data_IF_373327276370
#
_entry.id   IF_373327276370
#
_cell.length_a   1.000
_cell.length_b   1.000
_cell.length_c   1.000
_cell.angle_alpha   90.00
_cell.angle_beta   90.00
_cell.angle_gamma   90.00
#
_symmetry.space_group_name_H-M   'P 1'
#
loop_
_entity.id
_entity.type
_entity.pdbx_description
1 polymer ?
#
# COMPACT_ATOMS: atom_id res chain seq x y z
N UNK A 1 -37.99 52.98 -23.69
CA UNK A 1 -37.46 52.14 -22.21
C UNK A 1 -37.45 50.83 -23.04
N UNK A 2 -35.93 50.55 -23.18
CA UNK A 2 -35.47 49.45 -23.46
C UNK A 2 -35.15 48.46 -22.32
N UNK A 3 -35.73 47.40 -22.37
CA UNK A 3 -35.02 46.21 -21.10
C UNK A 3 -33.47 45.64 -20.99
N UNK A 4 -32.44 46.01 -20.84
CA UNK A 4 -31.29 45.09 -21.10
C UNK A 4 -31.39 43.82 -20.27
N UNK A 5 -31.59 42.56 -20.94
CA UNK A 5 -31.04 41.45 -20.64
C UNK A 5 -29.77 41.56 -20.39
N UNK A 6 -29.80 41.09 -18.68
CA UNK A 6 -28.10 40.37 -18.12
C UNK A 6 -27.52 39.24 -18.99
N UNK A 7 -26.54 38.74 -19.19
CA UNK A 7 -26.06 37.46 -20.00
C UNK A 7 -25.30 37.61 -18.72
N UNK A 8 -25.70 36.04 -18.00
CA UNK A 8 -24.41 35.34 -16.81
C UNK A 8 -23.35 34.75 -17.11
N UNK A 9 -22.09 35.20 -17.55
CA UNK A 9 -20.66 34.00 -17.65
C UNK A 9 -20.97 32.77 -17.06
N UNK A 10 -21.02 31.72 -17.71
CA UNK A 10 -20.44 30.65 -17.31
C UNK A 10 -19.06 30.56 -16.67
N UNK A 11 -18.51 30.53 -15.67
CA UNK A 11 -17.43 30.07 -15.51
C UNK A 11 -17.19 28.86 -15.92
N UNK A 12 -16.60 28.17 -16.91
CA UNK A 12 -15.95 26.54 -16.72
C UNK A 12 -14.71 27.04 -15.96
N UNK A 13 -14.51 26.37 -14.47
CA UNK A 13 -13.28 25.65 -14.01
C UNK A 13 -12.44 24.70 -14.31
N UNK A 14 -12.07 25.16 -15.74
CA UNK A 14 -11.10 23.37 -16.16
C UNK A 14 -9.89 23.79 -14.86
N UNK A 15 -10.34 21.97 -14.48
CA UNK A 15 -9.63 21.86 -13.45
C UNK A 15 -7.68 21.22 -13.77
N UNK A 16 -6.75 22.34 -13.81
CA UNK A 16 -5.80 22.55 -14.21
C UNK A 16 -4.52 21.19 -13.01
N UNK A 17 -4.59 19.92 -13.31
CA UNK A 17 -3.87 19.26 -12.99
C UNK A 17 -2.17 19.98 -12.40
N UNK A 18 -2.20 20.42 -11.03
CA UNK A 18 -0.99 21.22 -10.95
C UNK A 18 -0.26 19.48 -9.95
N UNK A 19 0.43 19.10 -11.54
CA UNK A 19 1.61 18.56 -11.30
C UNK A 19 2.66 19.35 -10.34
N UNK A 20 2.97 19.04 -8.67
CA UNK A 20 3.70 19.28 -8.25
C UNK A 20 5.14 19.22 -8.57
N UNK A 21 5.64 19.91 -9.13
CA UNK A 21 6.94 19.87 -9.24
C UNK A 21 7.78 19.30 -8.34
N UNK A 22 8.84 18.27 -7.90
CA UNK A 22 9.54 17.93 -7.29
C UNK A 22 10.61 18.86 -6.20
N UNK A 23 10.30 19.08 -5.68
CA UNK A 23 11.39 20.01 -4.65
C UNK A 23 12.70 19.64 -5.35
N UNK A 24 13.75 20.74 -5.45
CA UNK A 24 15.01 20.30 -5.99
C UNK A 24 15.89 19.87 -4.63
N UNK A 25 15.78 18.45 -4.66
CA UNK A 25 17.16 18.00 -3.75
C UNK A 25 18.51 18.42 -3.98
N UNK A 26 19.16 18.99 -2.90
CA UNK A 26 20.37 19.61 -3.19
C UNK A 26 21.88 18.16 -3.50
N UNK A 27 22.15 18.42 -4.84
CA UNK A 27 22.44 17.38 -5.55
C UNK A 27 24.32 17.39 -4.87
N UNK A 28 24.35 16.42 -3.35
CA UNK A 28 25.55 16.32 -3.14
C UNK A 28 26.19 15.70 -3.95
N UNK A 29 27.51 15.94 -4.45
CA UNK A 29 28.29 15.66 -5.79
C UNK A 29 28.71 14.08 -5.39
N UNK A 30 28.83 12.76 -5.49
CA UNK A 30 30.12 12.18 -6.49
C UNK A 30 29.20 10.89 -6.87
N UNK A 31 29.41 10.93 -8.38
CA UNK A 31 29.44 9.71 -9.38
C UNK A 31 30.83 9.03 -9.92
N UNK A 32 30.60 7.80 -9.64
CA UNK A 32 30.65 6.61 -8.70
C UNK A 32 31.86 6.07 -7.99
N UNK A 33 31.62 5.46 -7.08
CA UNK A 33 32.34 4.70 -6.46
C UNK A 33 31.55 3.26 -6.54
N UNK A 34 32.70 2.87 -7.46
CA UNK A 34 32.64 1.19 -8.37
C UNK A 34 31.80 0.02 -6.86
N UNK A 35 30.52 -0.56 -7.40
CA UNK A 35 30.30 -1.39 -6.27
C UNK A 35 31.30 -2.71 -6.20
N UNK A 36 31.64 -3.15 -5.07
CA UNK A 36 32.80 -3.99 -5.05
C UNK A 36 31.90 -4.88 -4.56
N UNK A 37 32.43 -6.69 -5.45
CA UNK A 37 31.66 -7.53 -5.19
C UNK A 37 31.94 -8.23 -3.52
N UNK A 38 31.15 -9.13 -3.03
CA UNK A 38 31.12 -9.88 -1.70
C UNK A 38 30.89 -10.87 -2.33
N UNK A 39 31.84 -11.80 -2.26
CA UNK A 39 32.03 -13.27 -2.53
C UNK A 39 31.35 -14.16 -1.25
N UNK A 40 31.71 -13.36 -0.19
CA UNK A 40 31.54 -14.13 1.09
C UNK A 40 30.34 -14.01 2.15
N UNK A 41 29.70 -13.43 1.09
CA UNK A 41 27.67 -13.29 1.93
C UNK A 41 26.93 -14.38 1.06
N UNK A 42 26.57 -15.03 2.04
CA UNK A 42 25.65 -16.11 1.39
C UNK A 42 26.41 -17.22 1.22
N UNK A 43 25.77 -18.56 0.21
CA UNK A 43 26.12 -19.54 -0.29
C UNK A 43 27.66 -19.75 -0.71
N UNK A 44 28.10 -18.64 -1.49
CA UNK A 44 29.30 -18.29 -2.68
C UNK A 44 28.78 -19.09 -4.14
N UNK A 45 29.52 -19.48 -4.59
CA UNK A 45 29.68 -20.06 -5.67
C UNK A 45 31.00 -19.57 -6.54
N UNK A 46 30.85 -19.83 -7.78
CA UNK A 46 32.19 -19.93 -9.02
C UNK A 46 31.43 -19.30 -10.01
N UNK A 47 30.04 -19.87 -10.57
CA UNK A 47 29.05 -19.53 -12.02
C UNK A 47 28.40 -18.33 -11.12
N UNK A 48 28.45 -17.02 -12.00
CA UNK A 48 28.12 -15.80 -11.32
C UNK A 48 28.19 -14.25 -12.64
N UNK A 49 27.29 -13.66 -12.53
CA UNK A 49 27.68 -12.41 -13.19
C UNK A 49 27.11 -11.47 -12.92
N UNK A 50 27.73 -10.65 -13.13
CA UNK A 50 27.51 -8.90 -12.50
C UNK A 50 26.81 -8.19 -13.10
N UNK A 51 26.29 -7.18 -12.74
CA UNK A 51 25.81 -5.74 -12.82
C UNK A 51 26.26 -4.74 -12.43
N UNK A 52 25.58 -3.68 -12.05
CA UNK A 52 26.32 -2.67 -11.41
C UNK A 52 26.17 -2.86 -9.52
N UNK A 53 25.29 -2.69 -9.65
CA UNK A 53 24.60 -3.00 -8.48
C UNK A 53 24.27 -4.41 -7.67
N UNK A 54 24.26 -5.07 -8.92
CA UNK A 54 23.61 -6.85 -8.22
C UNK A 54 24.87 -7.99 -8.82
N UNK A 55 24.87 -9.06 -8.44
CA UNK A 55 25.72 -10.43 -8.34
C UNK A 55 24.89 -11.04 -8.62
N UNK A 56 24.67 -11.88 -9.61
CA UNK A 56 23.63 -12.99 -9.78
C UNK A 56 24.54 -14.60 -9.29
N UNK A 57 24.26 -15.78 -8.72
CA UNK A 57 24.90 -16.48 -8.94
C UNK A 57 23.86 -17.99 -9.36
N UNK A 58 23.80 -17.97 -10.59
CA UNK A 58 23.24 -18.88 -11.07
C UNK A 58 23.74 -20.03 -11.71
N UNK A 59 23.62 -21.42 -11.83
CA UNK A 59 23.72 -22.86 -12.62
C UNK A 59 23.09 -22.32 -13.81
N UNK A 60 22.51 -21.81 -14.21
CA UNK A 60 22.16 -21.38 -15.91
C UNK A 60 22.34 -20.08 -16.20
N UNK A 61 23.02 -19.73 -16.85
CA UNK A 61 23.70 -18.25 -17.24
C UNK A 61 22.46 -17.46 -18.54
N UNK A 62 21.93 -18.90 -18.64
CA UNK A 62 20.62 -17.81 -19.95
C UNK A 62 19.73 -16.90 -19.51
N UNK A 63 19.22 -16.36 -18.84
CA UNK A 63 18.34 -16.16 -18.03
C UNK A 63 19.02 -14.85 -17.20
N UNK A 64 19.95 -14.49 -17.24
CA UNK A 64 21.03 -13.89 -15.98
C UNK A 64 21.16 -12.45 -16.31
N UNK A 65 20.89 -12.08 -17.60
CA UNK A 65 20.87 -10.52 -18.34
C UNK A 65 19.39 -9.98 -17.71
N UNK A 66 18.33 -10.84 -17.92
CA UNK A 66 16.74 -9.99 -18.02
C UNK A 66 16.78 -10.56 -16.67
N UNK A 67 17.46 -10.87 -15.36
CA UNK A 67 17.11 -11.16 -13.95
C UNK A 67 18.18 -9.24 -13.64
N UNK A 68 19.33 -9.42 -14.12
CA UNK A 68 20.13 -8.41 -13.90
C UNK A 68 19.37 -6.61 -14.10
N UNK A 69 18.65 -7.20 -15.42
CA UNK A 69 18.21 -5.82 -15.94
C UNK A 69 16.99 -5.41 -15.24
N UNK A 70 16.59 -6.10 -14.61
CA UNK A 70 15.43 -6.25 -13.78
C UNK A 70 15.61 -5.55 -12.49
N UNK A 71 16.25 -6.44 -11.81
CA UNK A 71 16.97 -5.57 -10.51
C UNK A 71 17.58 -4.12 -10.32
N UNK A 72 18.34 -3.93 -12.08
CA UNK A 72 19.13 -2.65 -11.82
C UNK A 72 17.96 -1.83 -12.21
N UNK A 73 16.82 -1.85 -13.09
CA UNK A 73 15.47 -1.08 -13.15
C UNK A 73 14.85 -0.76 -11.65
N UNK A 74 15.09 -1.94 -11.15
CA UNK A 74 14.15 -2.03 -9.43
C UNK A 74 15.27 -0.49 -8.35
N UNK A 75 16.56 -1.01 -8.90
CA UNK A 75 17.61 -0.09 -8.22
C UNK A 75 17.30 1.35 -8.66
N UNK A 76 17.06 1.42 -10.04
CA UNK A 76 17.67 2.99 -10.40
C UNK A 76 15.94 3.20 -9.63
N UNK A 77 14.62 2.92 -9.52
CA UNK A 77 13.82 3.50 -9.15
C UNK A 77 13.64 3.59 -7.90
N UNK A 78 13.96 2.78 -6.85
CA UNK A 78 13.95 3.06 -5.29
C UNK A 78 15.07 4.02 -4.93
N UNK A 79 16.52 3.43 -5.24
CA UNK A 79 17.40 4.12 -4.60
C UNK A 79 17.95 5.39 -5.56
N UNK A 80 17.70 5.35 -6.60
CA UNK A 80 17.93 6.68 -7.71
C UNK A 80 16.90 7.53 -7.46
N UNK A 81 15.46 7.69 -7.72
CA UNK A 81 14.63 8.44 -8.48
C UNK A 81 14.10 8.65 -6.81
N UNK A 82 13.78 7.77 -6.05
CA UNK A 82 12.92 7.54 -5.01
C UNK A 82 13.78 8.09 -3.44
N UNK A 83 15.15 7.81 -3.91
CA UNK A 83 15.99 8.13 -2.87
C UNK A 83 16.17 7.31 -1.58
N UNK A 84 15.68 6.16 -1.46
CA UNK A 84 16.11 4.91 -0.62
C UNK A 84 17.38 4.19 -0.30
N UNK A 85 17.38 4.31 0.88
CA UNK A 85 18.85 3.54 1.15
C UNK A 85 19.51 2.43 0.16
N UNK A 86 20.32 2.82 -0.56
CA UNK A 86 20.90 1.20 -1.16
C UNK A 86 21.27 0.46 -0.41
N UNK A 87 21.18 -0.95 -0.91
CA UNK A 87 21.37 -2.05 0.12
C UNK A 87 23.04 -2.45 -0.31
N UNK A 88 23.74 -1.69 -0.88
CA UNK A 88 24.77 -1.70 -0.69
C UNK A 88 25.97 -1.67 0.51
N UNK A 89 25.50 -0.48 1.30
CA UNK A 89 25.77 -0.24 2.38
C UNK A 89 25.36 -0.87 3.48
N UNK A 90 26.40 -1.80 4.09
CA UNK A 90 26.05 -2.24 5.34
C UNK A 90 25.34 -1.83 6.63
N UNK A 91 24.17 -2.31 6.52
CA UNK A 91 23.37 -1.97 7.74
C UNK A 91 24.12 -1.68 9.53
N UNK A 92 24.91 -2.12 9.56
CA UNK A 92 25.76 -1.62 10.82
C UNK A 92 27.10 -0.48 10.59
N UNK A 93 27.39 -0.06 9.48
CA UNK A 93 27.84 1.32 9.30
C UNK A 93 27.33 2.23 9.11
N UNK A 94 28.22 3.49 9.29
CA UNK A 94 27.63 4.84 9.02
C UNK A 94 27.47 5.16 7.66
N UNK A 95 25.92 5.87 7.45
CA UNK A 95 25.97 5.89 5.41
C UNK A 95 27.07 6.84 5.22
N UNK A 96 27.10 7.94 5.98
CA UNK A 96 28.17 9.24 6.19
C UNK A 96 29.38 9.24 5.62
N UNK A 97 30.35 7.85 6.62
CA UNK A 97 31.55 7.36 6.49
C UNK A 97 32.37 6.23 5.68
N UNK A 98 30.93 5.47 5.22
CA UNK A 98 31.19 4.54 4.58
C UNK A 98 32.01 4.68 3.19
N UNK A 99 33.13 4.34 3.07
CA UNK A 99 34.07 4.02 2.09
C UNK A 99 34.06 3.19 0.57
N UNK A 100 33.03 2.04 0.37
CA UNK A 100 33.20 0.73 0.00
C UNK A 100 31.63 0.36 0.01
N UNK A 101 30.91 0.30 -1.13
CA UNK A 101 29.63 0.03 -1.91
C UNK A 101 30.09 -1.37 -2.03
N UNK A 102 28.81 -2.30 -2.02
CA UNK A 102 29.22 -3.42 -2.36
C UNK A 102 27.48 -4.13 -2.86
N UNK A 103 27.66 -5.06 -3.76
CA UNK A 103 26.49 -5.47 -4.66
C UNK A 103 26.29 -6.53 -3.74
N UNK A 104 24.89 -6.48 -3.84
CA UNK A 104 23.45 -7.41 -3.63
C UNK A 104 24.05 -8.79 -4.20
N UNK A 105 23.82 -9.82 -3.40
CA UNK A 105 23.82 -11.26 -3.93
C UNK A 105 22.97 -11.85 -4.49
N UNK A 106 22.66 -11.73 -5.54
CA UNK A 106 21.25 -13.18 -5.64
C UNK A 106 21.82 -14.14 -6.05
N UNK A 107 20.80 -15.32 -5.15
CA UNK A 107 21.07 -16.68 -5.20
C UNK A 107 20.24 -17.41 -6.07
N UNK A 108 20.44 -18.29 -7.09
CA UNK A 108 19.08 -19.49 -7.86
C UNK A 108 19.61 -20.69 -6.54
N UNK A 109 18.67 -20.83 -6.13
CA UNK A 109 18.15 -22.02 -4.78
C UNK A 109 17.30 -23.41 -6.08
N UNK A 110 17.35 -24.13 -5.14
CA UNK A 110 16.73 -25.23 -5.68
C UNK A 110 15.64 -25.49 -5.18
N UNK A 111 15.35 -25.53 -3.82
CA UNK A 111 14.40 -25.22 -2.98
C UNK A 111 14.79 -24.59 -1.91
N UNK A 112 13.76 -23.79 -1.77
CA UNK A 112 13.12 -23.07 -0.30
C UNK A 112 11.85 -23.99 1.06
N UNK A 113 11.10 -24.56 0.79
CA UNK A 113 10.43 -25.22 1.27
C UNK A 113 9.10 -24.35 1.52
N UNK A 114 8.86 -24.05 0.53
CA UNK A 114 7.24 -23.81 -0.01
C UNK A 114 7.30 -22.05 -0.29
N UNK A 115 8.76 -21.61 -0.08
CA UNK A 115 8.72 -19.73 -0.36
C UNK A 115 9.45 -20.31 -2.11
N UNK A 116 9.04 -18.66 -2.92
CA UNK A 116 9.75 -18.65 -3.93
C UNK A 116 10.91 -18.09 -4.18
N UNK A 117 11.03 -17.18 -3.00
CA UNK A 117 11.78 -16.61 -2.42
C UNK A 117 12.47 -16.09 -1.11
N UNK A 118 13.63 -15.26 -0.47
CA UNK A 118 13.67 -15.41 0.73
C UNK A 118 14.57 -14.34 1.14
N UNK A 119 14.63 -12.86 1.75
CA UNK A 119 15.48 -12.09 2.36
C UNK A 119 16.43 -13.05 3.03
N UNK A 120 17.80 -13.20 3.05
CA UNK A 120 18.61 -13.56 4.39
C UNK A 120 19.82 -12.28 4.57
N UNK A 121 20.49 -11.96 5.96
CA UNK A 121 21.39 -11.63 6.23
C UNK A 121 22.22 -11.90 7.02
N UNK A 122 23.55 -11.11 6.90
CA UNK A 122 24.92 -11.71 7.62
C UNK A 122 24.93 -10.63 8.89
N UNK A 123 24.82 -10.62 10.02
CA UNK A 123 24.75 -10.05 11.15
C UNK A 123 25.96 -9.48 10.86
N UNK A 124 27.41 -10.21 10.91
CA UNK A 124 28.58 -9.88 10.73
C UNK A 124 29.02 -8.93 10.13
N UNK A 125 29.02 -8.79 8.86
CA UNK A 125 29.14 -8.15 7.58
C UNK A 125 27.95 -6.73 7.60
N UNK A 126 26.94 -7.03 8.49
CA UNK A 126 25.93 -6.13 8.10
C UNK A 126 25.08 -6.33 6.79
N UNK A 127 25.68 -7.11 5.50
CA UNK A 127 25.07 -7.47 4.19
C UNK A 127 24.19 -8.06 4.21
N UNK A 128 23.07 -8.07 2.95
CA UNK A 128 21.70 -8.55 2.83
C UNK A 128 22.28 -9.75 1.43
N UNK A 129 21.74 -10.92 1.52
CA UNK A 129 21.30 -11.60 -0.29
C UNK A 129 20.17 -12.13 -0.22
N UNK A 130 19.62 -12.19 -1.65
CA UNK A 130 18.48 -12.97 -1.85
C UNK A 130 18.84 -14.44 -2.43
N UNK A 131 17.75 -15.16 -1.85
CA UNK A 131 17.59 -16.70 -2.53
C UNK A 131 16.34 -16.39 -3.17
N UNK A 132 16.52 -17.08 -4.50
CA UNK A 132 15.06 -17.35 -4.96
C UNK A 132 15.28 -18.78 -5.92
N UNK A 133 14.08 -19.39 -6.56
CA UNK A 133 13.93 -20.53 -6.79
C UNK A 133 14.03 -20.09 -8.60
N UNK A 134 14.69 -20.92 -9.20
CA UNK A 134 14.69 -20.88 -10.80
C UNK A 134 13.31 -20.54 -11.82
N UNK A 135 12.37 -21.21 -10.99
CA UNK A 135 10.85 -20.55 -11.88
C UNK A 135 10.56 -19.53 -11.18
N UNK A 136 11.01 -18.59 -10.69
CA UNK A 136 10.53 -17.11 -10.77
C UNK A 136 11.60 -16.16 -10.72
N UNK A 137 12.76 -16.70 -10.35
CA UNK A 137 14.23 -15.65 -10.58
C UNK A 137 14.21 -14.30 -11.70
N UNK A 138 12.97 -15.19 -12.86
CA UNK A 138 13.15 -13.72 -13.26
C UNK A 138 11.67 -12.88 -13.50
N UNK A 139 10.42 -13.42 -12.30
CA UNK A 139 9.18 -12.89 -12.03
C UNK A 139 9.89 -11.92 -11.39
N UNK A 140 9.73 -9.98 -11.94
CA UNK A 140 9.56 -9.32 -10.76
C UNK A 140 8.60 -9.33 -9.05
N UNK A 141 7.38 -10.34 -9.43
CA UNK A 141 6.80 -10.45 -8.06
C UNK A 141 7.59 -11.02 -7.57
N UNK A 142 8.32 -11.41 -7.43
CA UNK A 142 8.88 -12.29 -6.32
C UNK A 142 10.54 -11.57 -6.09
N UNK A 143 11.48 -11.50 -7.60
CA UNK A 143 12.40 -11.13 -7.08
C UNK A 143 12.43 -9.54 -6.47
N UNK A 144 11.93 -8.81 -7.29
CA UNK A 144 11.88 -7.36 -6.72
C UNK A 144 10.85 -7.42 -5.21
N UNK A 145 10.33 -8.07 -5.08
CA UNK A 145 9.47 -8.32 -3.85
C UNK A 145 10.92 -8.88 -2.75
N UNK A 146 11.89 -9.92 -2.84
CA UNK A 146 12.64 -9.94 -1.98
C UNK A 146 13.82 -9.17 -1.70
N UNK A 147 14.07 -7.95 -2.82
CA UNK A 147 14.99 -7.12 -3.15
C UNK A 147 14.12 -5.84 -2.04
N UNK A 148 12.46 -5.94 -2.17
CA UNK A 148 11.82 -5.08 -1.22
C UNK A 148 12.48 -4.98 0.52
N UNK A 149 12.29 -6.67 0.66
CA UNK A 149 12.91 -6.76 1.83
C UNK A 149 14.49 -6.28 1.82
N UNK A 150 14.84 -6.34 1.35
CA UNK A 150 16.50 -5.52 1.75
C UNK A 150 16.43 -4.53 2.04
N UNK A 151 15.76 -3.78 0.78
CA UNK A 151 15.80 -2.43 1.30
C UNK A 151 15.05 -1.80 2.98
N UNK A 152 14.11 -2.48 3.28
CA UNK A 152 14.07 -2.74 4.21
C UNK A 152 14.79 -2.82 5.35
N UNK A 153 15.56 -3.95 5.55
CA UNK A 153 16.91 -4.23 6.25
C UNK A 153 17.48 -2.95 6.17
N UNK A 154 17.85 -2.67 4.94
CA UNK A 154 19.15 -1.54 5.22
C UNK A 154 18.55 0.11 4.95
N UNK A 155 16.82 0.32 5.75
CA UNK A 155 16.40 0.97 5.92
C UNK A 155 16.32 0.91 7.63
N UNK A 156 17.01 0.35 8.15
CA UNK A 156 17.61 0.04 9.65
C UNK A 156 16.52 0.01 10.56
N UNK A 157 15.61 0.96 10.59
CA UNK A 157 14.86 1.52 12.21
C UNK A 157 13.81 0.35 12.11
N UNK A 158 13.44 0.10 10.98
CA UNK A 158 12.13 -1.06 11.19
C UNK A 158 13.06 -2.19 11.96
N UNK A 159 14.33 -2.92 11.85
CA UNK A 159 15.13 -4.06 12.14
C UNK A 159 14.78 -3.95 13.68
N UNK A 160 14.50 -5.11 13.89
CA UNK A 160 14.85 -6.34 15.47
C UNK A 160 13.53 -5.27 16.32
N UNK A 161 12.34 -4.82 15.74
CA UNK A 161 10.99 -4.25 16.04
C UNK A 161 9.87 -5.31 15.56
N UNK A 162 9.22 -6.07 17.03
CA UNK A 162 8.33 -6.88 16.87
C UNK A 162 6.99 -6.26 16.00
N UNK A 163 6.75 -5.06 16.45
CA UNK A 163 5.54 -4.21 15.83
C UNK A 163 5.26 -3.63 14.50
N UNK A 164 6.84 -4.20 13.60
CA UNK A 164 6.73 -3.83 11.99
C UNK A 164 7.26 -5.10 11.75
N UNK A 165 7.57 -6.26 12.38
CA UNK A 165 7.49 -7.44 11.60
C UNK A 165 6.80 -7.94 10.75
N UNK A 166 5.46 -8.03 10.83
CA UNK A 166 4.31 -8.28 9.59
C UNK A 166 4.33 -7.25 8.22
N UNK A 167 4.93 -5.94 8.84
CA UNK A 167 4.84 -5.03 7.69
C UNK A 167 6.00 -4.90 6.46
N UNK A 168 7.03 -5.71 6.95
CA UNK A 168 7.62 -6.07 5.83
C UNK A 168 7.59 -6.81 4.83
N UNK A 169 6.59 -7.83 4.75
CA UNK A 169 5.98 -8.36 3.55
C UNK A 169 4.65 -7.45 3.09
N UNK A 170 4.15 -6.35 3.94
CA UNK A 170 3.31 -5.27 3.41
C UNK A 170 4.63 -4.29 2.39
N UNK A 171 5.50 -4.01 2.96
CA UNK A 171 6.32 -3.41 1.80
C UNK A 171 6.66 -4.33 0.80
N UNK A 172 7.15 -5.03 1.21
CA UNK A 172 7.97 -5.66 0.18
C UNK A 172 6.90 -5.93 -1.04
N UNK A 173 5.79 -6.61 -1.06
CA UNK A 173 4.38 -6.63 -1.71
C UNK A 173 3.78 -4.69 -2.56
N UNK A 174 4.34 -3.79 -1.86
CA UNK A 174 4.17 -2.32 -2.20
C UNK A 174 5.16 -2.35 -3.06
N UNK A 175 6.84 -2.69 -2.77
CA UNK A 175 7.71 -2.29 -3.64
C UNK A 175 7.59 -3.27 -5.16
N UNK A 176 7.23 -4.79 -4.63
CA UNK A 176 6.87 -5.39 -6.49
C UNK A 176 6.14 -5.09 -7.27
N UNK A 177 4.91 -4.27 -6.39
CA UNK A 177 4.07 -3.76 -7.56
C UNK A 177 4.04 -2.53 -8.12
N UNK A 178 4.62 -1.58 -6.80
CA UNK A 178 4.76 -0.23 -7.24
C UNK A 178 5.78 -0.25 -8.57
N UNK A 179 6.89 -1.47 -8.25
CA UNK A 179 7.91 -1.49 -9.56
C UNK A 179 6.95 -1.76 -11.06
N UNK A 180 6.36 -2.75 -10.43
CA UNK A 180 5.32 -3.19 -11.99
C UNK A 180 4.34 -2.95 -12.64
N UNK A 181 3.68 -1.95 -11.72
CA UNK A 181 2.42 -0.99 -12.18
C UNK A 181 2.71 0.50 -11.98
N UNK A 182 3.25 0.73 -11.05
CA UNK A 182 3.18 2.90 -11.07
C UNK A 182 3.62 3.56 -12.02
N UNK A 183 3.81 4.65 -12.21
CA UNK A 183 4.31 5.67 -13.08
C UNK A 183 5.67 5.72 -12.79
N UNK A 184 5.55 5.66 -11.17
CA UNK A 184 7.00 6.34 -10.63
C UNK A 184 7.66 5.42 -10.55
N UNK A 185 7.50 4.14 -11.31
CA UNK A 185 8.92 3.50 -11.72
C UNK A 185 9.19 3.11 -13.06
N UNK A 186 8.00 4.20 -13.67
CA UNK A 186 7.77 4.06 -15.18
C UNK A 186 9.09 4.57 -16.06
N UNK A 187 10.22 5.27 -15.57
CA UNK A 187 11.27 5.91 -16.11
C UNK A 187 12.25 4.83 -16.14
N UNK A 188 12.16 4.39 -14.74
CA UNK A 188 13.71 3.77 -14.58
C UNK A 188 13.12 2.17 -15.52
N UNK A 189 11.84 2.04 -15.52
CA UNK A 189 11.13 0.66 -16.25
C UNK A 189 11.71 0.48 -17.90
N UNK A 190 11.36 1.50 -18.54
CA UNK A 190 11.67 2.47 -19.46
C UNK A 190 13.08 2.44 -19.74
N UNK A 191 14.11 2.92 -18.75
CA UNK A 191 15.50 2.74 -19.60
C UNK A 191 15.91 1.43 -19.35
N UNK A 192 15.69 0.33 -18.98
CA UNK A 192 16.53 -1.34 -18.69
C UNK A 192 14.96 -1.88 -19.21
N UNK A 193 14.35 -1.42 -20.41
CA UNK A 193 13.79 -2.41 -21.03
C UNK A 193 12.15 -3.20 -20.73
N UNK A 194 12.16 -2.45 -19.49
CA UNK A 194 11.07 -3.72 -18.57
C UNK A 194 9.21 -2.74 -18.91
N UNK A 195 8.48 -3.75 -18.79
CA UNK A 195 7.31 -3.25 -19.33
C UNK A 195 6.40 -3.52 -18.35
N UNK A 196 5.55 -2.56 -18.10
CA UNK A 196 4.10 -2.70 -16.82
C UNK A 196 3.68 -3.83 -17.17
N UNK A 197 3.11 -4.31 -16.32
CA UNK A 197 2.30 -5.41 -16.13
C UNK A 197 1.43 -5.50 -15.26
N UNK A 198 0.87 -6.56 -14.92
CA UNK A 198 -0.63 -6.74 -13.75
C UNK A 198 -0.19 -6.64 -12.60
N UNK A 199 -1.22 -5.60 -11.67
CA UNK A 199 -0.99 -5.90 -10.30
C UNK A 199 -1.17 -7.12 -9.94
N UNK A 200 -0.42 -7.19 -8.72
CA UNK A 200 -0.30 -8.73 -7.39
C UNK A 200 -1.76 -8.11 -6.49
N UNK A 201 -2.61 -7.50 -6.82
CA UNK A 201 -3.91 -6.92 -5.86
C UNK A 201 -4.59 -8.30 -5.71
N UNK A 202 -5.03 -8.47 -4.61
CA UNK A 202 -6.34 -9.92 -3.83
C UNK A 202 -7.28 -9.43 -3.17
N UNK A 203 -8.07 -8.58 -4.66
CA UNK A 203 -9.45 -8.23 -4.12
C UNK A 203 -10.33 -9.00 -2.97
N UNK A 204 -10.22 -10.35 -3.25
CA UNK A 204 -11.13 -11.37 -2.85
C UNK A 204 -10.85 -11.13 -0.56
N UNK A 205 -9.18 -11.08 -0.44
CA UNK A 205 -8.73 -10.87 0.27
C UNK A 205 -9.15 -9.42 1.37
N UNK A 206 -8.61 -8.58 0.32
CA UNK A 206 -8.28 -6.88 0.09
C UNK A 206 -9.56 -6.33 1.30
N UNK A 207 -11.24 -6.57 0.05
CA UNK A 207 -12.35 -6.09 0.30
C UNK A 207 -12.82 -7.72 1.25
N UNK A 208 -12.99 -8.33 1.03
CA UNK A 208 -13.47 -9.92 1.16
C UNK A 208 -13.57 -9.88 2.45
N UNK A 209 -12.13 -9.12 3.33
CA UNK A 209 -11.61 -9.72 4.82
C UNK A 209 -11.60 -8.20 5.20
N UNK A 210 -12.00 -7.25 4.72
CA UNK A 210 -11.67 -5.51 5.17
C UNK A 210 -11.99 -5.45 6.45
N UNK A 211 -12.32 -6.23 6.96
CA UNK A 211 -13.22 -6.31 8.77
C UNK A 211 -12.17 -6.59 9.17
N UNK A 212 -10.69 -7.24 8.85
CA UNK A 212 -9.56 -8.01 9.58
C UNK A 212 -8.91 -6.44 9.97
N UNK A 213 -8.08 -6.85 11.18
CA UNK A 213 -7.23 -6.07 11.45
C UNK A 213 -6.47 -5.16 10.46
N UNK A 214 -5.91 -4.00 10.14
CA UNK A 214 -5.42 -3.07 8.90
C UNK A 214 -3.88 -4.15 8.45
N UNK A 215 -3.37 -4.79 9.16
CA UNK A 215 -2.35 -5.67 8.84
C UNK A 215 -2.52 -6.44 10.12
N UNK A 216 -2.86 -7.98 9.92
CA UNK A 216 -2.88 -9.33 10.53
C UNK A 216 -1.70 -10.17 9.95
N UNK A 217 -0.81 -10.49 10.90
CA UNK A 217 0.14 -11.44 10.50
C UNK A 217 -0.43 -12.97 10.99
N UNK A 218 -1.55 -13.19 11.47
CA UNK A 218 -2.62 -14.83 11.92
C UNK A 218 -2.07 -15.72 11.02
N UNK A 219 -1.21 -16.94 11.32
CA UNK A 219 -0.85 -17.70 10.21
C UNK A 219 -2.30 -18.44 9.70
N UNK A 220 -2.23 -18.20 8.85
CA UNK A 220 -3.46 -18.85 8.24
C UNK A 220 -4.26 -18.24 7.22
N UNK A 221 -4.87 -17.28 8.43
CA UNK A 221 -5.99 -16.13 8.23
C UNK A 221 -5.79 -14.52 8.15
N UNK A 222 -4.26 -14.08 8.59
CA UNK A 222 -3.95 -12.59 8.44
C UNK A 222 -3.64 -12.23 6.82
N UNK A 223 -3.07 -10.45 6.45
CA UNK A 223 -3.11 -10.10 5.36
C UNK A 223 -2.20 -9.35 5.10
N UNK A 224 -1.01 -9.53 5.94
CA UNK A 224 0.07 -8.77 5.76
C UNK A 224 0.58 -9.12 4.51
N UNK A 225 0.51 -9.51 4.24
CA UNK A 225 1.03 -9.81 2.09
C UNK A 225 -0.19 -8.89 1.05
N UNK A 226 -1.45 -9.07 1.46
CA UNK A 226 -2.49 -7.92 0.78
C UNK A 226 -2.66 -6.84 1.49
N UNK A 227 -1.94 -6.39 2.41
CA UNK A 227 -2.44 -4.93 3.28
C UNK A 227 -1.87 -3.72 2.34
N UNK A 228 -1.09 -4.18 1.38
CA UNK A 228 0.10 -3.07 0.89
C UNK A 228 -0.77 -1.89 -0.15
N UNK A 229 -2.18 -2.68 -0.34
CA UNK A 229 -3.11 -0.93 -1.01
C UNK A 229 -3.22 -0.07 -0.18
N UNK A 230 -2.89 0.25 1.16
CA UNK A 230 -2.70 0.98 2.18
C UNK A 230 -1.56 1.82 1.85
N UNK A 231 -0.43 1.14 1.91
CA UNK A 231 0.57 2.05 1.42
C UNK A 231 0.60 2.65 0.18
N UNK A 232 0.22 2.08 -1.06
CA UNK A 232 0.19 2.81 -2.45
C UNK A 232 -1.61 3.72 -2.18
N UNK A 233 -1.74 4.04 -1.02
CA UNK A 233 -3.12 4.75 -1.50
C UNK A 233 -1.92 6.10 -0.73
N UNK A 234 -1.06 5.63 0.38
CA UNK A 234 -0.83 6.96 1.00
C UNK A 234 0.60 7.91 0.28
N UNK A 235 0.88 5.96 -0.97
CA UNK A 235 1.97 7.21 -2.16
C UNK A 235 1.14 7.89 -3.23
N UNK A 236 0.43 7.60 -3.40
CA UNK A 236 -0.26 8.15 -4.02
C UNK A 236 -1.39 9.65 -4.02
N UNK A 237 -1.87 9.46 -2.77
CA UNK A 237 -2.32 10.73 -2.00
C UNK A 237 -2.93 11.36 -2.63
N UNK A 238 -4.04 10.28 -3.40
CA UNK A 238 -5.38 10.93 -4.22
C UNK A 238 -6.40 11.96 -3.60
N UNK A 239 -6.01 11.95 -1.94
CA UNK A 239 -6.82 13.16 -1.43
C UNK A 239 -6.05 14.40 -0.90
N UNK A 240 -5.05 14.34 -1.14
CA UNK A 240 -3.83 15.51 -1.03
C UNK A 240 -3.48 16.10 0.25
N UNK A 241 -3.61 15.05 0.95
CA UNK A 241 -3.23 15.10 2.52
C UNK A 241 -1.10 15.74 2.33
N UNK A 242 -1.48 16.54 3.68
CA UNK A 242 -0.50 17.08 3.58
C UNK A 242 0.90 16.07 4.03
N UNK A 243 2.43 16.57 3.75
CA UNK A 243 3.74 15.84 3.69
C UNK A 243 3.27 13.95 3.66
N UNK A 244 2.29 13.66 3.13
CA UNK A 244 2.46 12.46 1.86
C UNK A 244 2.24 12.37 0.69
N UNK A 245 2.06 11.49 -0.09
CA UNK A 245 2.68 10.90 -1.24
C UNK A 245 4.16 10.28 -1.93
N UNK A 246 4.35 10.54 -2.77
CA UNK A 246 5.57 9.34 -3.26
C UNK A 246 6.71 9.24 -2.54
N UNK A 247 7.21 9.89 -1.24
CA UNK A 247 8.00 9.77 -0.55
C UNK A 247 8.02 9.51 0.95
N UNK A 248 6.23 8.66 1.28
CA UNK A 248 5.84 9.07 2.28
C UNK A 248 5.82 7.39 2.93
N UNK A 249 6.35 6.32 2.08
CA UNK A 249 7.27 4.68 2.65
C UNK A 249 8.35 5.36 3.32
N UNK A 250 9.26 5.98 2.34
CA UNK A 250 10.55 6.28 2.97
C UNK A 250 10.80 7.12 4.19
N UNK A 251 9.68 8.24 4.58
CA UNK A 251 9.58 8.89 5.33
C UNK A 251 9.04 8.11 6.72
N UNK A 252 8.29 7.46 6.40
CA UNK A 252 8.05 6.29 7.72
C UNK A 252 9.36 5.31 8.21
N UNK A 253 10.27 5.38 7.31
CA UNK A 253 11.83 4.97 8.10
C UNK A 253 12.55 5.81 8.40
N UNK A 254 12.80 6.93 8.08
CA UNK A 254 13.10 7.76 8.18
C UNK A 254 13.15 8.15 9.67
N UNK A 255 11.44 9.41 9.75
CA UNK A 255 11.13 9.03 10.87
C UNK A 255 10.59 8.37 11.85
N UNK A 256 10.99 6.91 11.87
CA UNK A 256 10.72 6.15 12.68
C UNK A 256 11.65 6.07 14.04
N UNK A 257 11.07 6.18 15.02
CA UNK A 257 11.85 6.38 16.60
C UNK A 257 12.66 4.99 16.90
N UNK A 258 14.00 5.07 16.23
CA UNK A 258 14.94 4.06 16.79
C UNK A 258 14.44 3.12 18.30
N UNK A 259 14.37 1.80 18.22
CA UNK A 259 14.23 1.30 19.88
C UNK A 259 12.71 1.65 20.00
N UNK A 260 11.69 2.45 19.32
CA UNK A 260 10.64 2.08 19.89
C UNK A 260 9.79 1.40 19.96
N UNK A 261 10.17 -0.04 19.07
CA UNK A 261 9.10 -0.89 19.14
C UNK A 261 7.74 -0.16 18.61
N UNK A 262 7.32 0.64 17.99
CA UNK A 262 6.00 1.49 17.78
C UNK A 262 5.58 0.63 16.64
N UNK A 263 4.38 1.24 16.10
CA UNK A 263 4.02 0.34 14.63
C UNK A 263 4.20 1.36 13.91
N UNK A 264 4.21 0.94 12.23
CA UNK A 264 4.20 2.17 11.42
C UNK A 264 3.00 3.08 11.26
N UNK A 265 1.73 2.70 11.83
CA UNK A 265 0.66 3.96 12.34
C UNK A 265 1.43 5.09 13.28
N UNK A 266 1.98 4.93 14.04
CA UNK A 266 2.51 5.65 15.33
C UNK A 266 3.69 6.70 14.21
N UNK A 267 4.02 6.00 13.45
CA UNK A 267 5.34 6.75 12.72
C UNK A 267 4.82 7.71 11.72
N UNK A 268 3.39 7.76 10.88
CA UNK A 268 2.39 8.00 9.88
C UNK A 268 1.93 8.99 10.90
N UNK A 269 1.18 8.66 12.30
CA UNK A 269 0.90 10.31 12.88
C UNK A 269 1.38 11.17 13.15
N UNK A 270 2.68 11.15 12.80
CA UNK A 270 4.58 12.22 13.13
C UNK A 270 4.24 12.81 11.66
N UNK A 271 4.33 11.98 10.66
CA UNK A 271 4.98 12.34 9.26
C UNK A 271 3.65 13.14 8.64
N UNK A 272 2.16 12.73 8.96
CA UNK A 272 1.34 13.23 8.11
C UNK A 272 0.87 14.64 8.57
N UNK A 273 1.81 14.89 9.55
CA UNK A 273 0.90 16.23 10.37
C UNK A 273 -0.01 17.04 10.15
N UNK A 274 -1.14 17.28 9.39
CA UNK A 274 -1.98 18.09 9.08
C UNK A 274 -3.45 16.79 9.52
N UNK A 275 -3.26 15.61 9.28
CA UNK A 275 -4.37 14.86 8.93
C UNK A 275 -4.02 13.66 10.16
N UNK A 276 -5.09 12.84 10.84
CA UNK A 276 -4.88 12.08 11.83
C UNK A 276 -4.97 10.75 11.03
N UNK A 277 -4.18 9.65 11.80
CA UNK A 277 -4.18 8.55 10.88
C UNK A 277 -5.44 8.03 11.11
N UNK A 278 -6.74 7.66 11.82
CA UNK A 278 -8.29 7.46 11.78
C UNK A 278 -8.26 8.38 10.70
N UNK A 279 -8.37 9.64 10.38
CA UNK A 279 -8.96 9.96 9.04
C UNK A 279 -8.68 9.46 7.45
N UNK A 280 -6.89 9.44 8.02
CA UNK A 280 -6.47 8.44 6.84
C UNK A 280 -6.87 7.33 6.44
N UNK A 281 -7.03 6.57 7.41
CA UNK A 281 -7.65 5.16 7.17
C UNK A 281 -9.04 5.07 7.00
N UNK A 282 -10.00 6.09 7.75
CA UNK A 282 -11.22 5.76 6.87
C UNK A 282 -11.79 6.51 5.63
N UNK A 283 -10.48 7.76 5.21
CA UNK A 283 -10.99 7.90 3.73
C UNK A 283 -9.96 6.91 3.21
N UNK A 284 -8.89 6.20 3.16
CA UNK A 284 -8.74 4.56 2.28
C UNK A 284 -9.67 3.80 2.22
N UNK A 285 -10.51 3.65 3.06
CA UNK A 285 -11.42 2.39 3.16
C UNK A 285 -12.57 3.17 2.08
N UNK A 286 -12.92 4.27 2.44
CA UNK A 286 -13.91 5.05 1.60
C UNK A 286 -13.54 4.86 -0.03
N UNK A 287 -12.01 4.86 -0.37
CA UNK A 287 -11.85 4.87 -1.71
C UNK A 287 -11.80 3.80 -2.19
N UNK A 288 -11.16 2.58 -1.00
CA UNK A 288 -11.27 1.11 -1.47
C UNK A 288 -12.45 0.27 -1.69
N UNK A 289 -13.92 1.53 -1.50
CA UNK A 289 -15.30 1.02 -2.06
C UNK A 289 -15.14 0.76 -3.64
N UNK A 290 -14.41 1.67 -4.31
CA UNK A 290 -14.51 1.52 -6.01
C UNK A 290 -13.36 1.44 -6.16
N UNK A 291 -12.18 1.13 -4.94
CA UNK A 291 -10.46 1.01 -5.58
C UNK A 291 -10.09 2.05 -5.99
N UNK A 292 -10.11 3.47 -5.75
CA UNK A 292 -9.91 4.74 -6.47
C UNK A 292 -8.83 5.32 -5.89
N UNK A 293 -7.72 4.47 -5.20
CA UNK A 293 -6.80 4.77 -4.22
C UNK A 293 -5.35 5.36 -5.36
N UNK A 294 -5.53 6.08 -6.46
CA UNK A 294 -5.08 6.62 -7.50
C UNK A 294 -4.05 5.23 -8.13
N UNK A 295 -4.79 4.04 -7.78
CA UNK A 295 -3.96 2.62 -8.65
C UNK A 295 -4.80 2.05 -10.05
N UNK A 296 -4.55 2.98 -10.77
CA UNK A 296 -5.43 2.72 -12.09
C UNK A 296 -5.68 1.11 -12.62
N UNK A 297 -4.64 0.26 -12.51
CA UNK A 297 -4.81 -1.11 -12.86
C UNK A 297 -5.43 -1.91 -12.12
N UNK A 298 -4.86 -1.84 -10.88
CA UNK A 298 -6.20 -2.01 -9.75
C UNK A 298 -7.29 -1.89 -9.51
N UNK A 299 -7.70 -0.49 -9.88
CA UNK A 299 -9.28 -0.30 -10.21
C UNK A 299 -9.43 -1.28 -11.18
N UNK A 300 -9.22 -1.29 -12.01
CA UNK A 300 -8.98 -2.08 -13.80
C UNK A 300 -9.70 -3.41 -12.97
N UNK A 301 -9.19 -4.18 -12.70
CA UNK A 301 -8.94 -5.48 -11.89
C UNK A 301 -10.39 -5.44 -10.40
N UNK A 302 -10.91 -4.50 -10.43
CA UNK A 302 -11.37 -4.29 -9.18
C UNK A 302 -12.74 -4.17 -10.30
N UNK A 303 -13.28 -3.31 -10.96
CA UNK A 303 -14.17 -3.49 -11.83
C UNK A 303 -14.96 -4.33 -12.93
N UNK A 304 -13.79 -5.49 -13.26
CA UNK A 304 -13.68 -6.64 -13.20
C UNK A 304 -14.26 -8.02 -12.79
N UNK A 305 -13.87 -7.51 -11.14
CA UNK A 305 -14.04 -8.63 -10.19
C UNK A 305 -14.59 -8.38 -9.67
N UNK A 306 -15.61 -7.67 -9.25
CA UNK A 306 -16.48 -6.78 -8.15
C UNK A 306 -17.52 -7.54 -8.08
N UNK A 307 -18.53 -8.21 -8.65
CA UNK A 307 -19.53 -8.91 -8.65
C UNK A 307 -19.26 -10.40 -7.96
N UNK A 308 -17.71 -10.91 -7.53
CA UNK A 308 -17.63 -11.76 -7.20
C UNK A 308 -17.05 -11.93 -5.51
N UNK A 309 -16.93 -10.68 -5.48
CA UNK A 309 -16.48 -10.16 -3.85
C UNK A 309 -17.20 -10.32 -3.13
N UNK A 310 -17.14 -10.66 -1.60
CA UNK A 310 -17.69 -10.98 -0.48
C UNK A 310 -18.05 -9.83 0.44
N UNK A 311 -19.41 -9.37 0.46
CA UNK A 311 -19.90 -7.92 0.67
C UNK A 311 -20.99 -8.37 1.71
N UNK A 312 -21.29 -9.53 2.45
CA UNK A 312 -22.24 -10.31 2.80
C UNK A 312 -21.33 -9.54 4.60
N UNK A 313 -21.45 -8.35 5.07
CA UNK A 313 -21.30 -7.88 6.54
C UNK A 313 -22.14 -7.51 7.38
N UNK A 314 -23.32 -7.36 6.98
CA UNK A 314 -24.65 -7.33 7.59
C UNK A 314 -25.90 -8.45 7.82
N UNK A 315 -26.59 -8.47 8.67
CA UNK A 315 -27.80 -8.78 8.36
C UNK A 315 -28.97 -7.97 8.25
N UNK A 316 -30.13 -8.20 7.56
CA UNK A 316 -31.19 -7.52 7.55
C UNK A 316 -31.99 -7.60 8.79
N UNK A 317 -32.90 -6.42 9.30
CA UNK A 317 -33.58 -6.61 10.62
C UNK A 317 -34.93 -5.86 10.18
N UNK A 318 -35.20 -6.05 8.66
CA UNK A 318 -36.28 -5.45 8.11
C UNK A 318 -36.38 -3.61 8.48
N UNK A 319 -37.30 -2.94 7.70
CA UNK A 319 -37.35 -1.66 7.66
C UNK A 319 -36.00 -0.95 7.37
N UNK A 320 -35.08 -1.73 6.51
CA UNK A 320 -33.94 -0.53 6.11
C UNK A 320 -32.79 -0.71 7.52
N UNK A 321 -33.41 -1.06 8.01
CA UNK A 321 -32.02 -1.53 9.27
C UNK A 321 -31.67 -2.96 9.16
N UNK A 322 -30.28 -2.74 9.29
CA UNK A 322 -29.12 -3.89 9.16
C UNK A 322 -28.18 -3.82 10.48
N UNK A 323 -28.02 -4.96 11.20
CA UNK A 323 -26.95 -5.04 12.07
C UNK A 323 -25.64 -5.71 11.19
N UNK A 324 -24.61 -5.77 12.28
CA UNK A 324 -23.91 -5.62 11.69
C UNK A 324 -23.12 -7.59 12.26
N UNK A 325 -22.40 -8.23 10.99
CA UNK A 325 -22.55 -10.09 11.53
C UNK A 325 -21.16 -10.03 12.76
N UNK A 326 -21.39 -10.72 13.63
CA UNK A 326 -20.66 -11.27 14.43
C UNK A 326 -19.20 -11.47 14.02
N UNK A 327 -19.18 -12.37 13.21
CA UNK A 327 -17.77 -12.34 12.59
C UNK A 327 -17.18 -11.40 11.40
N UNK A 328 -17.55 -10.44 11.60
CA UNK A 328 -17.26 -9.45 10.19
C UNK A 328 -17.56 -8.02 11.02
N UNK A 329 -17.65 -7.81 12.13
CA UNK A 329 -17.25 -6.87 13.25
C UNK A 329 -15.81 -6.02 12.64
N UNK A 330 -15.95 -5.07 12.30
CA UNK A 330 -14.12 -4.18 12.08
C UNK A 330 -13.40 -4.24 12.93
N UNK A 331 -12.47 -4.63 13.01
CA UNK A 331 -11.04 -5.17 13.87
C UNK A 331 -11.03 -3.65 13.97
N UNK A 332 -9.27 -3.76 14.77
CA UNK A 332 -8.76 -2.16 14.74
C UNK A 332 -8.00 -1.71 13.18
N UNK A 333 -8.77 -0.58 12.76
CA UNK A 333 -8.41 -0.39 11.80
C UNK A 333 -8.99 -0.44 10.31
N UNK A 334 -9.55 -1.66 10.59
CA UNK A 334 -10.56 -2.23 9.70
C UNK A 334 -12.02 -1.55 9.41
N UNK A 335 -12.49 -1.93 8.16
CA UNK A 335 -13.81 -1.94 7.53
C UNK A 335 -14.76 -2.98 7.09
N UNK A 336 -16.28 -2.36 7.08
CA UNK A 336 -17.03 -3.18 6.64
C UNK A 336 -17.55 -1.99 5.19
N UNK A 337 -17.63 -2.55 4.01
CA UNK A 337 -17.85 -2.11 2.79
C UNK A 337 -18.89 -2.56 2.47
N UNK A 338 -20.28 -1.62 2.20
CA UNK A 338 -21.47 -1.91 1.70
C UNK A 338 -22.16 -1.72 0.65
N UNK A 339 -21.86 -2.22 -0.37
CA UNK A 339 -22.43 -1.15 -2.15
C UNK A 339 -24.32 -1.97 -1.45
N UNK A 340 -24.57 -0.28 -2.31
CA UNK A 340 -26.26 0.11 -1.74
C UNK A 340 -27.26 -0.50 -2.85
N UNK A 341 -27.82 -1.49 -2.62
CA UNK A 341 -28.85 -1.76 -4.07
C UNK A 341 -29.89 -0.61 -3.99
N UNK A 342 -30.37 -0.71 -5.79
CA UNK A 342 -31.56 0.34 -5.90
C UNK A 342 -31.67 1.45 -5.33
N UNK A 343 -30.94 2.73 -6.61
CA UNK A 343 -30.68 3.81 -6.37
C UNK A 343 -31.34 4.10 -7.23
N UNK A 344 -32.84 4.11 -7.97
CA UNK A 344 -33.36 5.08 -8.90
C UNK A 344 -32.64 6.28 -7.77
N UNK A 345 -32.48 7.46 -9.29
CA UNK A 345 -32.38 8.58 -9.08
C UNK A 345 -33.12 8.98 -7.40
N UNK A 346 -32.35 9.82 -6.58
CA UNK A 346 -33.59 9.52 -5.00
C UNK A 346 -32.34 10.26 -4.11
N UNK A 347 -33.05 10.01 -3.03
CA UNK A 347 -32.12 10.91 -1.53
C UNK A 347 -31.49 9.68 -1.03
N UNK A 348 -30.80 8.92 -0.73
CA UNK A 348 -30.11 8.53 0.29
C UNK A 348 -29.84 8.80 1.39
N UNK A 349 -30.30 8.15 2.64
CA UNK A 349 -30.13 8.65 3.94
C UNK A 349 -29.41 7.82 5.10
N UNK A 350 -28.61 7.49 5.65
CA UNK A 350 -27.23 7.17 6.34
C UNK A 350 -28.07 7.41 7.81
N UNK A 351 -27.75 6.35 8.65
CA UNK A 351 -27.78 6.76 9.83
C UNK A 351 -27.14 5.34 10.60
N UNK A 352 -26.05 5.19 11.61
CA UNK A 352 -25.16 4.52 12.10
C UNK A 352 -24.97 5.20 13.92
N UNK A 353 -25.60 3.58 14.17
CA UNK A 353 -25.42 3.72 15.72
C UNK A 353 -24.31 2.65 15.88
N UNK A 354 -23.41 2.62 16.74
CA UNK A 354 -22.55 1.81 16.97
C UNK A 354 -21.68 1.77 18.74
N UNK A 355 -20.74 0.70 19.37
CA UNK A 355 -20.30 1.02 20.44
C UNK A 355 -19.49 1.75 20.69
N UNK A 356 -18.29 1.81 19.49
CA UNK A 356 -17.17 2.59 19.86
C UNK A 356 -17.02 3.76 18.99
N UNK A 357 -15.55 4.14 18.61
CA UNK A 357 -15.41 5.81 17.81
C UNK A 357 -15.27 4.68 16.25
N UNK A 358 -15.62 5.96 15.08
CA UNK A 358 -15.96 5.22 14.21
C UNK A 358 -15.37 6.23 12.99
N UNK A 359 -15.06 5.82 12.16
CA UNK A 359 -15.49 7.04 11.38
C UNK A 359 -16.20 6.05 9.67
N UNK A 360 -17.02 7.35 9.40
CA UNK A 360 -18.18 6.33 7.95
C UNK A 360 -18.08 7.77 6.88
N UNK A 361 -18.40 6.72 5.66
CA UNK A 361 -18.77 7.79 4.85
C UNK A 361 -19.54 6.83 3.70
N UNK A 362 -20.43 7.97 3.34
CA UNK A 362 -21.26 6.88 1.43
C UNK A 362 -20.06 7.84 0.54
N UNK A 363 -19.61 6.54 -0.14
CA UNK A 363 -19.10 6.17 -1.53
C UNK A 363 -19.83 6.38 -2.44
N UNK A 364 -19.74 8.00 -3.66
CA UNK A 364 -20.81 7.75 -4.56
C UNK A 364 -20.10 7.51 -5.64
N UNK A 365 -20.05 6.37 -6.73
CA UNK A 365 -19.45 6.57 -7.88
C UNK A 365 -20.29 6.94 -8.87
N UNK A 366 -19.75 8.08 -9.73
CA UNK A 366 -20.49 7.69 -10.87
C UNK A 366 -20.10 6.71 -11.98
N UNK A 367 -20.98 6.41 -12.79
CA UNK A 367 -20.80 5.01 -13.23
C UNK A 367 -20.21 5.51 -15.02
N UNK A 368 -20.54 6.71 -15.58
CA UNK A 368 -19.98 6.81 -16.67
C UNK A 368 -18.39 7.97 -16.81
N UNK A 369 -18.27 8.25 -15.74
CA UNK A 369 -16.82 8.96 -15.61
C UNK A 369 -16.36 8.24 -14.81
N UNK A 370 -16.17 7.40 -13.89
CA UNK A 370 -15.39 6.91 -12.86
C UNK A 370 -15.07 7.50 -11.46
N UNK A 371 -15.44 8.73 -11.92
CA UNK A 371 -15.23 9.85 -10.57
C UNK A 371 -15.95 9.73 -9.30
N UNK A 372 -16.00 9.55 -7.94
CA UNK A 372 -15.97 9.43 -6.94
C UNK A 372 -16.27 10.11 -5.87
N UNK A 373 -17.08 10.74 -5.49
CA UNK A 373 -17.45 11.68 -4.35
C UNK A 373 -17.61 11.08 -2.89
N UNK A 374 -17.19 11.67 -2.43
CA UNK A 374 -17.07 11.05 -0.87
C UNK A 374 -18.07 12.19 -0.12
N UNK A 375 -19.24 11.49 0.99
CA UNK A 375 -20.29 12.25 1.96
C UNK A 375 -19.62 11.62 3.06
N UNK A 376 -19.14 12.26 4.19
CA UNK A 376 -19.00 12.37 5.53
C UNK A 376 -20.09 12.06 6.07
N UNK A 377 -20.55 10.68 6.95
CA UNK A 377 -21.30 10.45 7.83
C UNK A 377 -20.94 10.95 8.77
N UNK A 378 -21.03 12.24 9.49
CA UNK A 378 -20.37 13.38 10.63
C UNK A 378 -21.32 12.07 11.89
N UNK A 379 -20.76 12.57 13.02
CA UNK A 379 -21.45 11.44 14.14
C UNK A 379 -22.59 10.00 13.34
N UNK A 380 -21.89 9.65 12.41
CA UNK A 380 -22.69 8.25 12.09
C UNK A 380 -24.24 8.81 11.16
N UNK A 381 -24.23 10.29 10.82
CA UNK A 381 -25.38 10.50 10.15
C UNK A 381 -25.16 11.08 8.74
N UNK A 382 -26.22 11.09 7.91
CA UNK A 382 -25.97 11.84 6.57
C UNK A 382 -26.92 11.68 6.04
N UNK A 383 -26.87 12.35 4.71
CA UNK A 383 -27.56 11.83 3.64
C UNK A 383 -27.04 12.47 1.82
N UNK A 384 -27.25 12.21 0.96
CA UNK A 384 -26.85 12.21 -0.14
C UNK A 384 -27.77 12.13 -1.66
N UNK A 385 -28.22 12.87 -2.45
CA UNK A 385 -29.28 12.46 -3.67
C UNK A 385 -28.29 11.79 -4.66
N UNK A 386 -27.92 10.31 -5.11
CA UNK A 386 -27.95 9.78 -5.85
C UNK A 386 -28.48 9.75 -7.21
N UNK A 387 -27.73 10.56 -8.35
CA UNK A 387 -28.12 10.26 -9.67
C UNK A 387 -28.29 8.77 -10.22
N UNK A 388 -29.22 9.00 -11.36
CA UNK A 388 -29.68 7.74 -12.06
C UNK A 388 -27.89 6.70 -12.53
N UNK A 389 -27.03 7.70 -12.50
CA UNK A 389 -25.84 7.14 -13.51
C UNK A 389 -24.50 7.43 -12.52
N UNK A 390 -25.07 6.87 -11.04
CA UNK A 390 -24.70 7.13 -9.87
C UNK A 390 -24.64 5.39 -9.04
N UNK A 391 -23.56 4.50 -8.83
CA UNK A 391 -23.83 3.66 -8.01
C UNK A 391 -23.21 4.09 -6.40
N UNK A 392 -23.28 3.70 -4.96
CA UNK A 392 -23.45 3.87 -3.96
C UNK A 392 -22.96 2.95 -3.07
N UNK A 393 -21.63 3.20 -2.09
CA UNK A 393 -21.56 2.17 -0.83
C UNK A 393 -21.46 2.85 0.65
N UNK A 394 -21.65 2.12 1.24
CA UNK A 394 -21.68 2.92 2.53
C UNK A 394 -20.37 2.07 3.11
N UNK A 395 -19.42 3.26 3.79
CA UNK A 395 -18.13 2.24 4.20
C UNK A 395 -18.21 2.63 6.27
N UNK A 396 -17.74 2.04 6.92
CA UNK A 396 -17.15 2.22 7.83
C UNK A 396 -16.74 1.54 8.78
N UNK A 397 -15.49 2.09 9.37
CA UNK A 397 -14.10 1.77 9.26
C UNK A 397 -13.90 2.40 10.91
N UNK A 398 -13.46 1.09 11.97
CA UNK A 398 -13.22 1.07 13.41
C UNK A 398 -11.87 1.95 13.63
N UNK A 399 -12.30 2.64 13.80
CA UNK A 399 -11.24 4.23 14.07
C UNK A 399 -10.74 4.65 15.40
N UNK A 400 -10.26 3.74 16.72
CA UNK A 400 -9.93 4.24 17.92
C UNK A 400 -9.51 5.68 17.72
N UNK A 401 -10.14 6.82 18.66
CA UNK A 401 -8.92 7.62 18.96
C UNK A 401 -7.55 7.62 19.00
N UNK A 402 -7.37 6.35 19.96
CA UNK A 402 -5.66 5.81 20.23
C UNK A 402 -5.21 5.10 19.33
N UNK A 403 -4.15 5.50 18.90
CA UNK A 403 -3.19 4.00 18.37
C UNK A 403 -3.13 3.22 19.10
N UNK A 404 -3.08 1.94 18.72
CA UNK A 404 -2.54 0.47 19.26
C UNK A 404 -1.57 0.33 19.47
N UNK A 405 -0.57 -0.17 20.04
CA UNK A 405 0.66 -0.73 20.15
C UNK A 405 0.25 -2.25 20.07
N UNK A 406 0.68 -2.69 18.91
CA UNK A 406 0.56 -4.55 19.05
C UNK A 406 1.62 -5.31 17.78
N UNK A 407 1.51 -6.12 18.75
CA UNK A 407 2.41 -7.50 17.32
C UNK A 407 1.51 -7.99 16.21
N UNK A 408 1.17 -8.01 15.43
CA UNK A 408 0.84 -8.44 14.09
C UNK A 408 0.37 -9.92 14.32
N UNK A 409 1.61 -10.44 14.59
CA UNK A 409 1.82 -12.25 14.48
C UNK A 409 1.30 -12.50 16.18
N UNK A 410 0.63 -11.60 17.00
CA UNK A 410 0.23 -12.01 17.92
C UNK A 410 -1.05 -11.08 18.80
N UNK A 411 -2.04 -10.73 17.84
CA UNK A 411 -2.36 -10.14 18.08
C UNK A 411 -3.87 -10.03 19.77
N UNK A 412 -3.89 -8.90 20.02
CA UNK A 412 -4.47 -9.07 21.58
C UNK A 412 -6.17 -8.68 21.35
N UNK A 413 -6.41 -9.22 22.40
CA UNK A 413 -8.12 -8.59 22.39
C UNK A 413 -8.29 -7.22 22.45
N UNK A 414 -7.82 -6.55 22.39
CA UNK A 414 -8.20 -4.70 22.07
C UNK A 414 -7.90 -4.48 20.98
N UNK A 415 -7.03 -5.31 20.15
CA UNK A 415 -6.63 -4.96 18.64
C UNK A 415 -7.67 -5.85 17.40
N UNK A 416 -8.01 -7.00 18.36
CA UNK A 416 -9.02 -8.00 17.44
C UNK A 416 -10.74 -7.05 18.02
N UNK A 417 -11.20 -6.53 19.15
CA UNK A 417 -12.29 -6.33 19.45
C UNK A 417 -12.67 -5.51 18.32
N UNK A 418 -13.87 -6.19 17.59
CA UNK A 418 -14.98 -5.49 16.91
C UNK A 418 -16.02 -5.04 16.91
N UNK A 419 -15.78 -3.40 16.51
CA UNK A 419 -16.98 -2.58 16.24
C UNK A 419 -18.56 -3.32 15.98
N UNK A 420 -19.23 -3.23 17.31
CA UNK A 420 -20.78 -3.66 17.43
C UNK A 420 -21.45 -2.32 16.15
N UNK A 421 -22.28 -2.26 15.29
CA UNK A 421 -23.00 -1.67 15.19
C UNK A 421 -24.40 -1.89 14.46
N UNK A 422 -25.34 -0.96 14.05
CA UNK A 422 -26.75 -1.13 13.77
C UNK A 422 -26.35 0.52 12.89
N UNK A 423 -26.73 -0.05 11.38
CA UNK A 423 -27.14 0.75 10.22
C UNK A 423 -28.71 0.44 9.88
N UNK A 424 -28.62 2.04 9.59
CA UNK A 424 -30.70 2.48 8.94
C UNK A 424 -30.08 3.16 7.43
N UNK A 425 -31.01 2.20 6.90
CA UNK A 425 -30.25 3.67 5.48
C UNK A 425 -32.62 3.53 4.95
N UNK A 426 -32.40 4.45 4.28
CA UNK A 426 -33.24 4.55 3.74
C UNK A 426 -32.99 5.31 2.22
N UNK A 427 -34.22 5.18 1.39
CA UNK A 427 -34.02 5.36 0.26
C UNK A 427 -32.95 4.30 -0.94
N UNK A 428 -32.75 3.81 -0.37
CA UNK A 428 -31.75 2.04 -0.94
C UNK A 428 -31.87 0.68 -0.10
N UNK A 429 -31.41 -0.11 -0.18
CA UNK A 429 -31.19 -1.40 0.58
C UNK A 429 -29.53 -1.55 0.48
N UNK A 430 -28.86 -2.48 1.77
CA UNK A 430 -27.89 -3.08 1.47
C UNK A 430 -28.15 -4.33 0.69
#
# INVERSE_FOLDING_TARGET
MASKKQIIPILLLSAIQASAVPAPQATSGAQPISFTANPNVGPGGASYKDSDHFRLYSSDQSNADGVLTMLEAAYSCYVGDLGWTTSGIPYNADPNTVTTLWKENVYEVNDLGGAAGVLKSDPSTGLSWLEVIPSSLADPRVTVHEYGHALTYHSRTWVDQTATGAWWETVANWVADTFITSPLCAKARSNYNQQTGDTMIELNKVIGDSFQVIVDGSTGSGNYYQAWPFLTYLTNNPDNYEALGSDVVRQLFQQYEKGSNETPLHTLARVSASASVQEIVGRYWARMAYVDIGHTIAQKAFLSQRSDLNYANTDSQGDGTYVVQSSRKPQYMGANIIPLRNTGAGNVQVSITASGVFTATLAIRNTNTGAVRYVALENGSGSAVVARNEEASVVIANTPKRLYQYDAFKLTEEVQQGLDYTLKISGATA
#
